data_IF_927578187953
#
_entry.id   IF_927578187953
#
_cell.length_a   1.000
_cell.length_b   1.000
_cell.length_c   1.000
_cell.angle_alpha   90.00
_cell.angle_beta   90.00
_cell.angle_gamma   90.00
#
_symmetry.space_group_name_H-M   'P 1'
#
loop_
_entity.id
_entity.type
_entity.pdbx_description
1 polymer ?
#
# COMPACT_ATOMS: atom_id res chain seq x y z
N UNK A 1 -31.45 24.50 -14.36
CA UNK A 1 -30.48 23.23 -14.23
C UNK A 1 -30.86 22.57 -12.96
N UNK A 2 -30.98 21.13 -13.26
CA UNK A 2 -31.56 20.49 -12.06
C UNK A 2 -30.23 20.39 -11.12
N UNK A 3 -30.79 20.91 -9.99
CA UNK A 3 -29.75 20.58 -8.25
C UNK A 3 -29.75 19.03 -7.89
N UNK A 4 -28.79 18.75 -8.24
CA UNK A 4 -28.55 17.64 -7.75
C UNK A 4 -29.11 17.11 -6.46
N UNK A 5 -29.14 15.68 -5.67
CA UNK A 5 -29.69 15.85 -4.53
C UNK A 5 -28.87 15.80 -3.15
N UNK A 6 -29.03 16.35 -2.12
CA UNK A 6 -28.34 16.81 -1.10
C UNK A 6 -28.55 15.29 -0.24
N UNK A 7 -29.20 14.72 -0.42
CA UNK A 7 -28.86 13.39 -0.01
C UNK A 7 -28.74 12.16 -0.74
N UNK A 8 -27.42 12.27 -1.64
CA UNK A 8 -26.39 12.12 -2.45
C UNK A 8 -24.60 12.21 -1.79
N UNK A 9 -24.94 13.46 -1.19
CA UNK A 9 -23.75 13.83 -0.79
C UNK A 9 -23.45 13.61 0.75
N UNK A 10 -24.59 13.83 1.38
CA UNK A 10 -24.67 13.45 2.93
C UNK A 10 -24.29 11.75 2.96
N UNK A 11 -25.19 10.87 2.43
CA UNK A 11 -24.41 9.53 2.12
C UNK A 11 -23.15 8.91 1.67
N UNK A 12 -22.51 10.04 1.00
CA UNK A 12 -20.88 9.92 0.72
C UNK A 12 -19.92 10.26 1.41
N UNK A 13 -20.09 11.32 2.26
CA UNK A 13 -20.01 11.85 3.50
C UNK A 13 -19.81 10.79 4.57
N UNK A 14 -21.11 10.12 5.15
CA UNK A 14 -20.69 8.61 6.12
C UNK A 14 -20.10 7.85 5.32
N UNK A 15 -20.41 7.12 4.31
CA UNK A 15 -19.65 6.35 3.64
C UNK A 15 -17.98 6.42 3.96
N UNK A 16 -17.34 7.81 3.40
CA UNK A 16 -15.98 7.83 3.91
C UNK A 16 -15.92 7.82 5.31
N UNK A 17 -16.80 8.54 5.81
CA UNK A 17 -16.13 8.70 7.60
C UNK A 17 -15.90 7.01 8.27
N UNK A 18 -16.62 5.91 7.78
CA UNK A 18 -16.80 4.86 7.70
C UNK A 18 -15.37 4.25 7.36
N UNK A 19 -15.83 4.12 5.92
CA UNK A 19 -14.93 3.41 5.19
C UNK A 19 -12.92 3.85 5.59
N UNK A 20 -13.46 4.93 5.55
CA UNK A 20 -11.72 5.41 5.53
C UNK A 20 -11.21 4.73 6.74
N UNK A 21 -11.16 4.96 8.18
CA UNK A 21 -10.80 4.26 9.49
C UNK A 21 -10.66 3.27 9.35
N UNK A 22 -11.58 2.92 8.40
CA UNK A 22 -11.32 0.74 8.80
C UNK A 22 -10.56 0.84 7.70
N UNK A 23 -10.21 0.90 6.23
CA UNK A 23 -9.38 1.02 5.36
C UNK A 23 -7.53 0.96 6.56
N UNK A 24 -7.62 2.09 6.97
CA UNK A 24 -6.37 2.07 7.97
C UNK A 24 -6.21 1.47 8.39
N UNK A 25 -7.35 0.45 9.62
CA UNK A 25 -7.07 0.33 10.46
C UNK A 25 -6.36 -1.35 10.19
N UNK A 26 -7.51 -1.64 8.98
CA UNK A 26 -7.11 -3.04 7.92
C UNK A 26 -5.50 -3.19 7.56
N UNK A 27 -4.85 -1.99 7.39
CA UNK A 27 -3.37 -1.68 6.63
C UNK A 27 -2.49 -1.64 7.79
N UNK A 28 -2.79 -1.27 9.50
CA UNK A 28 -2.48 -1.99 10.37
C UNK A 28 -2.35 -3.25 11.23
N UNK A 29 -3.75 -3.80 10.84
CA UNK A 29 -3.77 -5.05 11.18
C UNK A 29 -2.93 -6.25 9.81
N UNK A 30 -2.95 -5.85 8.99
CA UNK A 30 -2.06 -6.85 7.93
C UNK A 30 -0.66 -6.62 8.06
N UNK A 31 -0.11 -5.46 8.49
CA UNK A 31 1.16 -5.10 9.07
C UNK A 31 1.38 -6.35 9.94
N UNK A 32 0.87 -6.14 11.39
CA UNK A 32 1.17 -7.13 12.27
C UNK A 32 0.74 -8.34 11.91
N UNK A 33 -0.13 -8.57 11.25
CA UNK A 33 -0.07 -10.18 10.73
C UNK A 33 0.82 -10.76 9.98
N UNK A 34 1.79 -9.90 9.21
CA UNK A 34 2.20 -9.84 8.10
C UNK A 34 3.51 -10.12 9.05
N UNK A 35 3.94 -9.29 9.72
CA UNK A 35 5.32 -9.53 10.63
C UNK A 35 5.25 -10.75 11.60
N UNK A 36 4.23 -11.26 12.31
CA UNK A 36 4.09 -12.37 12.41
C UNK A 36 3.42 -13.74 11.91
N UNK A 37 3.34 -13.96 10.73
CA UNK A 37 3.45 -14.66 9.66
C UNK A 37 5.10 -15.01 9.07
N UNK A 38 5.80 -14.00 9.04
CA UNK A 38 6.86 -13.95 8.42
C UNK A 38 7.93 -14.34 9.64
N UNK A 39 7.60 -14.58 10.91
CA UNK A 39 8.49 -15.38 11.79
C UNK A 39 8.53 -16.71 11.93
N UNK A 40 6.84 -16.79 11.83
CA UNK A 40 6.39 -18.28 11.85
C UNK A 40 6.67 -18.83 10.42
N UNK A 41 7.43 -18.51 9.30
CA UNK A 41 7.16 -19.13 8.30
C UNK A 41 8.70 -18.98 8.20
N UNK A 42 9.67 -18.21 8.85
CA UNK A 42 10.98 -18.44 8.90
C UNK A 42 11.57 -19.71 9.96
N UNK A 43 10.26 -19.89 11.02
CA UNK A 43 11.02 -20.94 12.14
C UNK A 43 10.30 -22.10 11.36
N UNK A 44 9.96 -21.91 10.11
CA UNK A 44 9.67 -23.65 9.93
C UNK A 44 10.95 -23.82 8.61
N UNK A 45 11.66 -23.14 8.45
CA UNK A 45 12.98 -23.32 7.96
C UNK A 45 12.73 -22.55 5.98
N UNK A 46 11.33 -21.90 5.95
CA UNK A 46 11.47 -21.15 4.47
C UNK A 46 12.43 -19.83 4.02
N UNK A 47 12.90 -19.94 3.16
CA UNK A 47 13.74 -18.95 2.46
C UNK A 47 13.47 -17.89 2.78
N UNK A 48 14.16 -17.01 2.72
CA UNK A 48 13.33 -15.48 2.66
C UNK A 48 13.09 -15.24 1.25
N UNK A 49 13.74 -15.57 0.25
CA UNK A 49 13.07 -15.67 -1.26
C UNK A 49 11.84 -16.40 -1.32
N UNK A 50 11.59 -17.66 -0.32
CA UNK A 50 9.53 -18.20 -0.83
C UNK A 50 8.98 -16.74 0.32
N UNK A 51 9.48 -16.50 1.56
CA UNK A 51 8.06 -15.57 1.80
C UNK A 51 8.59 -14.61 1.21
N UNK A 52 9.26 -13.70 0.54
CA UNK A 52 9.13 -12.78 -0.02
C UNK A 52 8.11 -12.58 -1.37
N UNK A 53 7.76 -14.41 -1.95
CA UNK A 53 7.45 -14.33 -3.27
C UNK A 53 6.19 -14.66 -3.07
N UNK A 54 5.78 -15.46 -1.43
CA UNK A 54 4.45 -15.23 -0.77
C UNK A 54 4.08 -14.31 -0.54
N UNK A 55 4.43 -13.47 0.01
CA UNK A 55 4.44 -11.95 0.30
C UNK A 55 3.32 -11.28 -0.47
N UNK A 56 4.91 -11.06 -1.99
CA UNK A 56 4.52 -10.26 -2.67
C UNK A 56 2.95 -10.79 -3.79
N UNK A 57 2.72 -12.05 -3.89
CA UNK A 57 1.81 -12.60 -4.37
C UNK A 57 0.37 -12.33 -3.87
N UNK A 58 0.62 -12.47 -2.06
CA UNK A 58 -0.51 -11.96 -1.62
C UNK A 58 -1.09 -10.05 -1.40
N UNK A 59 -0.01 -9.21 -1.68
CA UNK A 59 -0.21 -8.24 -2.08
C UNK A 59 -0.81 -7.68 -2.90
N UNK A 60 -0.09 -8.18 -4.39
CA UNK A 60 -0.56 -8.21 -5.61
C UNK A 60 -1.88 -8.44 -5.56
N UNK A 61 -2.71 -9.73 -4.65
CA UNK A 61 -4.04 -9.39 -4.82
C UNK A 61 -4.62 -8.64 -4.03
N UNK A 62 -4.37 -8.57 -2.89
CA UNK A 62 -5.30 -7.42 -1.95
C UNK A 62 -5.48 -6.04 -2.65
N UNK A 63 -3.99 -5.78 -3.35
CA UNK A 63 -3.79 -4.45 -3.57
C UNK A 63 -5.06 -4.54 -5.44
N UNK A 64 -5.01 -5.19 -6.05
CA UNK A 64 -5.98 -5.51 -6.96
C UNK A 64 -7.30 -5.62 -6.52
N UNK A 65 -7.86 -6.01 -5.33
CA UNK A 65 -9.29 -6.16 -4.37
C UNK A 65 -9.24 -4.79 -4.33
N UNK A 66 -8.31 -4.32 -3.66
CA UNK A 66 -8.85 -2.29 -2.82
C UNK A 66 -8.83 -1.59 -4.18
N UNK A 67 -8.23 -2.14 -5.26
CA UNK A 67 -7.98 -1.05 -6.78
C UNK A 67 -10.01 -1.88 -7.27
N UNK A 68 -10.50 -2.72 -7.28
CA UNK A 68 -11.96 -2.93 -7.63
C UNK A 68 -12.85 -2.40 -6.71
N UNK A 69 -12.52 -2.78 -5.60
CA UNK A 69 -13.71 -1.99 -4.29
C UNK A 69 -13.50 -0.22 -4.90
N UNK A 70 -12.71 0.49 -4.84
CA UNK A 70 -12.65 1.73 -5.41
C UNK A 70 -12.97 1.93 -6.53
N UNK A 71 -12.79 1.38 -7.18
CA UNK A 71 -13.44 1.49 -8.93
C UNK A 71 -15.04 1.38 -9.09
N UNK A 72 -15.51 0.05 -7.62
CA UNK A 72 -16.93 0.05 -7.64
C UNK A 72 -17.51 0.74 -6.90
N UNK A 73 -17.30 1.63 -5.76
CA UNK A 73 -17.58 2.48 -5.02
C UNK A 73 -17.60 4.00 -5.50
N UNK A 74 -16.91 4.28 -6.40
CA UNK A 74 -17.13 5.66 -7.13
C UNK A 74 -16.45 6.40 -6.22
N UNK A 75 -16.38 6.28 -5.07
CA UNK A 75 -15.11 7.15 -3.81
C UNK A 75 -14.05 6.73 -3.40
N UNK A 76 -13.34 7.95 -3.66
CA UNK A 76 -12.09 7.86 -3.13
C UNK A 76 -12.07 7.86 -1.86
N UNK A 77 -11.58 6.56 -1.41
CA UNK A 77 -11.53 6.23 0.14
C UNK A 77 -10.10 6.43 0.73
N UNK A 78 -9.13 6.86 -0.01
CA UNK A 78 -7.89 6.60 -0.15
C UNK A 78 -7.38 7.97 0.02
N UNK A 79 -8.47 8.93 -0.12
CA UNK A 79 -8.16 10.41 0.00
C UNK A 79 -6.87 11.32 -1.01
N UNK A 80 -6.61 10.08 -1.87
CA UNK A 80 -5.29 10.64 -2.74
C UNK A 80 -5.68 11.43 -4.17
N UNK A 81 -6.66 12.04 -4.39
CA UNK A 81 -7.40 12.71 -4.98
C UNK A 81 -7.02 14.03 -4.06
N UNK A 82 -7.26 13.76 -3.04
CA UNK A 82 -7.33 15.34 -2.24
C UNK A 82 -5.60 15.70 -2.00
N UNK A 83 -5.11 14.56 -1.78
CA UNK A 83 -3.85 14.83 -1.87
C UNK A 83 -2.84 15.43 -2.99
N UNK A 84 -3.16 14.95 -4.24
CA UNK A 84 -3.09 15.45 -5.45
C UNK A 84 -2.98 16.45 -5.76
N UNK A 85 -4.45 17.35 -5.88
CA UNK A 85 -4.74 18.35 -5.67
C UNK A 85 -4.12 19.32 -5.00
N UNK A 86 -3.80 19.18 -4.01
CA UNK A 86 -2.54 19.79 -2.87
C UNK A 86 -0.94 19.87 -3.50
N UNK A 87 -0.95 18.74 -4.19
CA UNK A 87 0.64 18.90 -4.76
C UNK A 87 0.61 19.92 -6.28
N UNK A 88 -0.67 19.30 -7.04
CA UNK A 88 -0.89 20.48 -8.46
C UNK A 88 -0.53 21.66 -7.46
N UNK A 89 -1.80 22.04 -6.80
CA UNK A 89 -1.50 23.58 -6.89
C UNK A 89 -0.31 24.35 -6.09
N UNK A 90 0.98 23.43 -5.49
CA UNK A 90 2.03 23.64 -5.02
C UNK A 90 2.93 23.97 -6.30
N UNK A 91 2.95 22.56 -7.33
CA UNK A 91 3.73 22.98 -8.20
C UNK A 91 3.52 23.83 -9.27
N UNK A 92 1.99 24.39 -9.11
CA UNK A 92 1.89 25.90 -10.47
C UNK A 92 2.54 27.25 -9.81
N UNK A 93 2.59 27.06 -8.54
CA UNK A 93 3.76 28.12 -8.09
C UNK A 93 5.41 28.02 -8.80
N UNK A 94 6.02 26.94 -7.98
CA UNK A 94 7.10 26.45 -8.21
C UNK A 94 7.22 25.47 -8.87
N UNK A 95 7.68 24.89 -10.25
CA UNK A 95 7.85 23.68 -10.85
C UNK A 95 8.83 22.59 -10.02
N UNK A 96 9.92 23.33 -9.30
CA UNK A 96 10.87 22.59 -9.29
C UNK A 96 10.81 21.85 -7.84
N UNK A 97 9.21 22.92 -6.75
CA UNK A 97 8.90 22.04 -5.47
C UNK A 97 7.75 21.71 -5.89
N UNK A 98 7.28 21.61 -6.91
CA UNK A 98 5.86 20.01 -7.76
C UNK A 98 6.62 19.23 -7.79
N UNK A 99 8.04 19.16 -8.45
CA UNK A 99 8.59 17.93 -8.71
C UNK A 99 9.04 16.84 -7.45
N UNK A 100 9.72 18.20 -6.60
CA UNK A 100 10.25 17.33 -5.36
C UNK A 100 9.09 16.88 -4.58
N UNK A 101 7.77 17.58 -4.07
CA UNK A 101 7.29 16.63 -3.74
C UNK A 101 6.24 15.72 -3.92
N UNK A 102 6.12 15.72 -4.96
CA UNK A 102 5.24 14.72 -6.08
C UNK A 102 6.44 13.55 -5.85
N UNK A 103 7.81 13.55 -5.93
CA UNK A 103 8.82 12.11 -5.97
C UNK A 103 8.81 11.94 -4.23
N UNK A 104 8.92 12.86 -3.45
CA UNK A 104 8.35 12.79 -1.32
C UNK A 104 7.75 11.85 -1.11
N UNK A 105 6.12 12.26 -2.40
CA UNK A 105 4.46 11.13 -2.17
C UNK A 105 4.81 10.24 -2.52
N UNK A 106 5.70 9.94 -3.71
CA UNK A 106 5.24 8.72 -4.56
C UNK A 106 6.41 8.16 -3.45
N UNK A 107 7.71 8.39 -3.68
CA UNK A 107 8.41 7.43 -1.98
C UNK A 107 7.54 7.27 -1.00
N UNK A 108 6.95 8.16 -0.48
CA UNK A 108 6.27 7.61 0.20
C UNK A 108 4.73 6.66 0.81
N UNK A 109 4.39 6.79 -0.64
CA UNK A 109 3.34 5.99 -0.58
C UNK A 109 3.67 4.60 -1.19
N UNK A 110 4.66 4.26 -1.97
CA UNK A 110 5.25 3.47 -1.95
C UNK A 110 5.43 2.45 -0.64
N UNK A 111 6.35 3.05 0.00
CA UNK A 111 7.06 2.38 1.27
C UNK A 111 5.88 2.12 2.63
N UNK A 112 5.14 2.67 2.49
CA UNK A 112 4.17 3.20 3.76
C UNK A 112 2.97 1.93 3.31
N UNK A 113 2.15 2.83 2.34
CA UNK A 113 0.41 3.38 2.28
C UNK A 113 0.29 2.23 1.08
N UNK A 114 1.58 1.67 -0.02
CA UNK A 114 0.85 0.52 -0.54
C UNK A 114 0.55 0.53 -1.95
N UNK A 115 1.19 -0.02 -3.04
CA UNK A 115 0.90 0.11 -4.26
C UNK A 115 -0.56 0.59 -5.17
N UNK A 116 -1.36 -0.01 -4.29
CA UNK A 116 -2.84 0.56 -4.36
C UNK A 116 -2.57 2.12 -4.28
N UNK A 117 -2.84 2.76 -3.48
CA UNK A 117 -2.85 4.07 -2.87
C UNK A 117 -1.77 4.96 -4.25
N UNK A 118 -0.38 4.34 -4.47
CA UNK A 118 0.27 4.97 -5.26
C UNK A 118 -0.15 4.89 -6.69
N UNK A 119 -0.95 3.62 -7.31
CA UNK A 119 -1.54 3.71 -8.59
C UNK A 119 -2.39 4.37 -8.43
N UNK A 120 -3.55 4.73 -7.69
CA UNK A 120 -4.65 5.70 -7.56
C UNK A 120 -4.03 7.16 -7.24
N UNK A 121 -2.92 7.42 -7.03
CA UNK A 121 -2.50 8.56 -7.41
C UNK A 121 -1.99 9.58 -8.46
N UNK A 122 -1.30 8.11 -9.20
CA UNK A 122 -0.60 8.63 -10.39
C UNK A 122 -1.52 7.94 -11.75
N UNK A 123 -2.81 7.53 -11.37
CA UNK A 123 -3.61 7.16 -12.34
C UNK A 123 -4.13 8.01 -13.65
N UNK A 124 -4.23 9.57 -13.29
CA UNK A 124 -4.32 9.98 -14.37
C UNK A 124 -2.80 10.51 -15.26
N UNK A 125 -2.09 10.01 -14.72
CA UNK A 125 -0.70 10.27 -15.41
C UNK A 125 -0.56 8.94 -16.17
N UNK A 126 -0.92 7.90 -16.17
CA UNK A 126 -1.04 6.43 -16.88
C UNK A 126 -1.97 6.40 -17.17
N UNK A 127 -1.97 6.45 -18.44
CA UNK A 127 -3.44 6.30 -19.50
C UNK A 127 -3.54 5.34 -19.82
N UNK A 128 -2.68 4.42 -20.11
CA UNK A 128 -2.45 2.74 -20.33
C UNK A 128 -2.95 1.48 -19.47
N UNK A 129 -3.22 0.61 -19.13
CA UNK A 129 -3.61 -0.49 -18.46
C UNK A 129 -2.58 -0.82 -18.54
N UNK A 130 -1.86 -1.32 -19.67
CA UNK A 130 -0.56 -2.06 -19.12
C UNK A 130 0.36 -1.57 -18.07
N UNK A 131 0.35 -0.13 -18.24
CA UNK A 131 1.66 0.46 -17.56
C UNK A 131 0.91 0.97 -16.40
N UNK A 132 -0.24 0.98 -15.60
CA UNK A 132 -0.98 0.85 -14.79
C UNK A 132 -0.52 -0.90 -13.79
N UNK A 133 -0.97 -1.41 -14.49
CA UNK A 133 -0.28 -3.21 -14.43
C UNK A 133 1.13 -3.50 -14.22
N UNK A 134 1.86 -2.57 -14.81
CA UNK A 134 3.17 -2.94 -14.80
C UNK A 134 3.52 -2.01 -13.09
N UNK A 135 3.29 -0.87 -13.23
CA UNK A 135 3.84 -0.23 -12.00
C UNK A 135 2.92 -0.66 -10.81
N UNK A 136 1.54 -1.77 -10.86
CA UNK A 136 1.28 -2.02 -9.85
C UNK A 136 2.49 -3.74 -9.50
N UNK A 137 2.87 -3.79 -10.56
CA UNK A 137 3.16 -5.26 -10.28
C UNK A 137 4.74 -5.04 -9.69
N UNK A 138 5.32 -3.82 -10.10
CA UNK A 138 6.75 -3.56 -10.18
C UNK A 138 6.60 -2.70 -8.25
N UNK A 139 5.98 -2.16 -8.21
CA UNK A 139 5.51 -1.15 -7.07
C UNK A 139 5.51 -2.35 -5.95
N UNK A 140 4.50 -3.25 -5.92
CA UNK A 140 4.12 -4.22 -4.91
C UNK A 140 5.37 -5.24 -4.89
N UNK A 141 6.28 -5.80 -5.86
CA UNK A 141 7.37 -6.31 -5.93
C UNK A 141 8.62 -5.31 -5.02
N UNK A 142 8.91 -4.16 -4.94
CA UNK A 142 9.22 -3.49 -4.63
C UNK A 142 9.10 -3.37 -3.22
N UNK A 143 8.04 -3.05 -2.93
CA UNK A 143 7.43 -2.98 -1.73
C UNK A 143 8.33 -4.19 -0.71
N UNK A 144 7.11 -5.30 -0.96
CA UNK A 144 7.47 -6.57 -0.77
C UNK A 144 9.14 -6.96 -0.15
N UNK A 145 10.01 -6.52 -1.12
CA UNK A 145 11.23 -6.45 -1.14
C UNK A 145 11.52 -5.81 0.23
N UNK A 146 11.38 -4.69 0.07
CA UNK A 146 12.06 -4.15 0.92
C UNK A 146 11.00 -4.18 2.30
N UNK A 147 9.80 -4.72 2.48
CA UNK A 147 9.04 -4.78 4.19
C UNK A 147 9.73 -5.97 4.42
N UNK A 148 10.16 -7.32 3.85
CA UNK A 148 11.13 -9.02 3.86
C UNK A 148 12.33 -8.40 4.19
N UNK A 149 12.99 -7.51 3.89
CA UNK A 149 14.76 -7.31 4.87
C UNK A 149 14.32 -6.32 5.70
N UNK A 150 13.18 -5.67 6.14
CA UNK A 150 12.85 -4.69 7.60
C UNK A 150 12.41 -5.96 8.30
N UNK A 151 11.79 -6.90 7.55
CA UNK A 151 11.26 -8.25 9.07
C UNK A 151 12.46 -9.06 9.13
N UNK A 152 13.56 -9.61 8.48
CA UNK A 152 14.47 -9.99 8.18
C UNK A 152 15.64 -9.21 9.20
N UNK A 153 15.76 -7.99 9.55
CA UNK A 153 16.64 -7.22 10.39
C UNK A 153 15.90 -7.03 11.70
N UNK A 154 14.98 -7.13 11.94
CA UNK A 154 13.98 -7.26 12.98
C UNK A 154 13.45 -8.75 13.33
N UNK A 155 12.67 -9.69 12.66
CA UNK A 155 12.09 -10.32 13.73
C UNK A 155 13.05 -11.72 13.31
N UNK A 156 13.87 -11.63 12.06
CA UNK A 156 15.16 -12.61 11.73
C UNK A 156 16.26 -12.85 13.50
N UNK A 157 16.44 -11.83 13.90
CA UNK A 157 17.39 -11.52 14.54
C UNK A 157 16.48 -12.46 15.87
N UNK A 158 15.29 -12.38 16.27
CA UNK A 158 14.88 -12.94 17.42
C UNK A 158 14.45 -14.49 17.06
N UNK A 159 14.20 -14.68 15.85
CA UNK A 159 13.84 -16.19 15.71
C UNK A 159 14.81 -17.12 15.94
N UNK A 160 16.54 -16.60 15.06
CA UNK A 160 17.73 -16.97 15.13
C UNK A 160 17.57 -17.47 16.34
N UNK A 161 17.43 -16.21 17.50
CA UNK A 161 17.97 -16.63 19.01
C UNK A 161 17.37 -17.58 19.57
N UNK A 162 15.68 -17.68 18.98
CA UNK A 162 15.00 -19.00 19.56
C UNK A 162 15.67 -20.38 19.20
N UNK A 163 16.09 -20.38 17.46
CA UNK A 163 16.47 -21.50 17.23
C UNK A 163 17.83 -22.37 17.94
N UNK A 164 19.12 -20.72 17.97
CA UNK A 164 20.13 -21.52 18.71
C UNK A 164 19.58 -21.70 20.15
N UNK A 165 18.90 -21.08 21.14
CA UNK A 165 18.31 -21.61 22.20
C UNK A 165 17.45 -23.18 22.41
N UNK A 166 17.30 -23.49 20.55
CA UNK A 166 16.50 -24.71 21.16
C UNK A 166 17.42 -25.89 20.54
N UNK A 167 18.61 -25.32 20.03
CA UNK A 167 20.00 -26.60 19.80
C UNK A 167 19.52 -26.82 18.09
N UNK A 168 18.76 -26.20 17.19
CA UNK A 168 18.83 -26.17 16.28
C UNK A 168 19.87 -25.45 15.45
N UNK A 169 20.14 -25.69 14.41
CA UNK A 169 21.33 -25.04 13.47
C UNK A 169 20.78 -24.04 12.70
N UNK A 170 20.64 -22.42 12.53
CA UNK A 170 20.07 -22.15 11.39
C UNK A 170 20.02 -22.51 10.12
#
# INVERSE_FOLDING_TARGET
>A
MPERPIKSERRSRLLLAALVPTFYLTEWLLLAVSATLFGWLKLRGFSTTEIWLAFWAANLALASFFIRCNDRLGVDITLMQALRRWTEFSGNRTPWVGHLLEGAICVRLLLWEGPCQLLIYLRRRLTSRGAQLALLVAASGLQMFIWVQVYTLGCGGITDLILLWKGVQP
#
